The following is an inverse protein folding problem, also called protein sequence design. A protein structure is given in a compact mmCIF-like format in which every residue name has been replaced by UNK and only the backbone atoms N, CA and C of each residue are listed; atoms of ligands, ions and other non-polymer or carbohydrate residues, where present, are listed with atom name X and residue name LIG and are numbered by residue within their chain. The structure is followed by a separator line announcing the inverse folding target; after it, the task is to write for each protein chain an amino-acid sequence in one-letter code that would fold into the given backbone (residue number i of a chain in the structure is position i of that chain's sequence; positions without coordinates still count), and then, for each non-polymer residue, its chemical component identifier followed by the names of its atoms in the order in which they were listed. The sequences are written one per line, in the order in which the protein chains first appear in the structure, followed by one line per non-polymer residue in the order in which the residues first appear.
data_IF_137344609350
#
_entry.id   IF_137344609350
#
_cell.length_a   1.000
_cell.length_b   1.000
_cell.length_c   1.000
_cell.angle_alpha   90.00
_cell.angle_beta   90.00
_cell.angle_gamma   90.00
#
_symmetry.space_group_name_H-M   'P 1'
#
loop_
_entity.id
_entity.type
_entity.pdbx_description
1 polymer ?
#
# COMPACT_ATOMS: atom_id res chain seq x y z
N UNK A 1 -14.45 6.12 -9.25
CA UNK A 1 -13.49 5.81 -8.03
C UNK A 1 -12.27 6.47 -7.48
N UNK A 2 -12.69 6.70 -6.55
CA UNK A 2 -11.18 7.36 -5.65
C UNK A 2 -10.08 6.40 -5.64
N UNK A 3 -8.79 6.62 -5.46
CA UNK A 3 -7.93 5.94 -5.10
C UNK A 3 -7.46 6.81 -3.68
N UNK A 4 -7.08 5.60 -2.44
CA UNK A 4 -6.61 6.17 -1.21
C UNK A 4 -5.22 5.76 -1.26
N UNK A 5 -4.02 6.52 -0.87
CA UNK A 5 -2.67 5.71 -0.68
C UNK A 5 -2.61 6.11 0.99
N UNK A 6 -2.57 5.27 1.78
CA UNK A 6 -1.88 5.71 3.34
C UNK A 6 -0.49 5.40 3.62
N UNK A 7 -0.11 7.07 3.69
CA UNK A 7 1.62 7.23 3.81
C UNK A 7 2.17 7.60 4.83
N UNK A 8 1.00 7.42 5.85
CA UNK A 8 1.33 7.87 7.45
C UNK A 8 2.13 6.80 7.90
N UNK A 9 1.77 7.28 9.73
CA UNK A 9 2.87 6.83 10.19
C UNK A 9 4.32 6.60 10.73
N UNK A 10 4.83 6.75 11.31
CA UNK A 10 5.75 7.33 11.96
C UNK A 10 7.40 6.36 11.61
N UNK A 11 7.03 5.41 10.72
CA UNK A 11 8.16 4.77 9.98
C UNK A 11 9.39 4.11 10.69
N UNK A 12 8.98 3.91 12.13
CA UNK A 12 10.40 3.57 13.09
C UNK A 12 10.89 2.57 12.66
N UNK A 13 10.88 1.63 11.90
CA UNK A 13 11.92 0.59 11.23
C UNK A 13 12.33 1.03 10.23
N UNK A 14 12.46 2.11 9.83
CA UNK A 14 13.37 2.71 8.82
C UNK A 14 14.10 3.51 9.01
N UNK A 15 14.14 3.20 10.38
CA UNK A 15 15.37 4.61 11.00
C UNK A 15 16.37 4.13 10.53
N UNK A 16 17.91 5.17 10.68
CA UNK A 16 17.81 6.53 10.54
C UNK A 16 17.15 7.49 9.65
N UNK A 17 17.09 6.92 8.46
CA UNK A 17 16.40 6.97 7.14
C UNK A 17 15.16 8.39 7.55
N UNK A 18 14.29 7.43 7.99
CA UNK A 18 13.16 7.73 7.83
C UNK A 18 12.93 8.88 9.11
N UNK A 19 14.39 9.24 9.69
CA UNK A 19 14.27 10.90 10.21
C UNK A 19 14.65 12.09 9.50
N UNK A 20 14.65 11.98 8.51
CA UNK A 20 14.96 12.95 7.56
C UNK A 20 14.33 13.03 6.49
N UNK A 21 13.30 11.55 6.54
CA UNK A 21 11.72 11.95 5.19
C UNK A 21 10.99 11.08 5.41
N UNK A 22 9.76 11.04 4.92
CA UNK A 22 8.83 10.20 5.28
C UNK A 22 8.84 8.73 4.78
N UNK A 23 8.23 7.49 5.17
CA UNK A 23 8.66 6.18 4.19
C UNK A 23 8.46 6.47 3.14
N UNK A 24 7.32 7.10 2.82
CA UNK A 24 6.12 7.44 1.64
C UNK A 24 7.39 7.83 0.23
N UNK A 25 8.68 8.50 0.54
CA UNK A 25 9.52 9.55 0.13
C UNK A 25 10.82 8.97 -0.17
N UNK A 26 11.22 7.30 0.45
CA UNK A 26 12.33 6.40 -0.04
C UNK A 26 12.57 5.95 -1.41
N UNK A 27 13.80 6.73 -1.99
CA UNK A 27 14.20 6.53 -3.03
C UNK A 27 14.34 5.32 -3.67
N UNK A 28 13.86 4.68 -5.03
CA UNK A 28 14.00 4.05 -5.68
C UNK A 28 14.37 4.15 -7.25
N UNK A 29 15.55 4.27 -7.39
CA UNK A 29 15.93 4.57 -9.05
C UNK A 29 15.46 6.15 -9.33
N UNK A 30 16.22 6.82 -7.60
CA UNK A 30 16.02 8.22 -7.82
C UNK A 30 14.59 9.18 -7.89
N UNK A 31 13.92 7.96 -7.80
CA UNK A 31 12.28 8.33 -7.49
C UNK A 31 11.67 7.57 -5.99
N UNK A 32 10.93 8.72 -5.52
CA UNK A 32 10.41 8.25 -4.49
C UNK A 32 9.15 7.57 -4.42
N UNK A 33 9.36 6.45 -3.34
CA UNK A 33 8.41 5.15 -3.50
C UNK A 33 7.08 5.79 -4.05
N UNK A 34 6.30 6.49 -3.29
CA UNK A 34 5.11 6.98 -3.87
C UNK A 34 4.66 7.34 -5.35
N UNK A 35 5.64 7.57 -5.89
CA UNK A 35 5.69 8.03 -7.48
C UNK A 35 5.71 7.07 -8.16
N UNK A 36 5.70 5.44 -7.91
CA UNK A 36 5.22 4.45 -8.48
C UNK A 36 3.96 3.95 -8.41
N UNK A 37 3.63 4.46 -7.51
CA UNK A 37 2.28 3.94 -7.07
C UNK A 37 1.46 4.99 -7.98
N UNK A 38 1.40 6.19 -7.39
CA UNK A 38 0.85 7.17 -7.73
C UNK A 38 1.02 7.21 -9.69
N UNK A 39 1.87 7.10 -10.34
CA UNK A 39 2.10 6.38 -11.52
C UNK A 39 1.15 5.19 -12.49
N UNK A 40 1.20 3.91 -11.52
CA UNK A 40 0.22 3.61 -11.28
C UNK A 40 -1.05 3.28 -11.96
N UNK A 41 -1.45 3.96 -10.23
CA UNK A 41 -3.10 4.57 -10.08
C UNK A 41 -3.30 5.80 -11.23
N UNK A 42 -2.13 6.37 -12.13
CA UNK A 42 -2.54 7.43 -13.11
C UNK A 42 -3.00 6.71 -14.28
N UNK A 43 -2.51 5.38 -14.87
CA UNK A 43 -2.50 4.35 -15.69
C UNK A 43 -4.07 4.22 -15.63
N UNK A 44 -4.99 4.21 -14.56
CA UNK A 44 -6.30 3.70 -14.83
C UNK A 44 -7.20 4.48 -15.03
N UNK A 45 -7.88 4.77 -16.43
CA UNK A 45 -9.26 5.83 -16.27
C UNK A 45 -10.63 5.77 -15.59
N UNK A 46 -10.43 4.81 -14.64
CA UNK A 46 -11.50 4.95 -13.85
C UNK A 46 -10.74 5.41 -12.29
N UNK A 47 -9.73 5.44 -12.03
CA UNK A 47 -9.26 6.24 -10.88
C UNK A 47 -9.83 7.85 -11.59
N UNK A 48 -10.01 8.79 -10.47
CA UNK A 48 -10.45 10.55 -11.01
C UNK A 48 -9.58 11.20 -10.35
N UNK A 49 -9.46 10.69 -9.46
CA UNK A 49 -8.68 11.32 -8.13
C UNK A 49 -7.74 10.59 -7.51
N UNK A 50 -6.63 11.05 -6.30
CA UNK A 50 -5.70 10.25 -5.75
C UNK A 50 -6.15 11.15 -4.58
N UNK A 51 -6.12 10.08 -3.33
CA UNK A 51 -6.66 10.89 -1.50
C UNK A 51 -4.60 10.46 -1.26
N UNK A 52 -4.16 11.25 -0.63
CA UNK A 52 -2.44 10.82 -0.05
C UNK A 52 -3.17 11.31 1.24
N UNK A 53 -3.01 10.35 2.54
CA UNK A 53 -2.94 10.65 3.73
C UNK A 53 -1.68 10.32 4.41
N UNK A 54 -1.09 11.81 5.05
CA UNK A 54 -0.07 11.82 5.61
C UNK A 54 -0.09 13.04 6.29
N UNK A 55 1.33 12.60 7.48
CA UNK A 55 1.37 13.50 8.75
C UNK A 55 2.35 14.68 7.59
N UNK A 56 1.57 15.54 7.45
CA UNK A 56 1.88 16.66 6.57
C UNK A 56 2.06 18.15 7.63
N UNK A 57 1.60 17.93 8.98
CA UNK A 57 2.32 18.05 9.97
C UNK A 57 3.78 18.49 10.44
N UNK A 58 4.32 17.27 9.94
CA UNK A 58 5.67 16.17 9.96
C UNK A 58 6.48 16.90 8.49
N UNK A 59 6.88 15.41 8.66
CA UNK A 59 8.02 14.92 7.46
C UNK A 59 6.73 14.79 6.08
N UNK A 60 5.60 14.65 6.11
CA UNK A 60 4.89 14.77 4.95
C UNK A 60 4.29 15.68 3.63
N UNK A 61 4.78 16.85 4.54
CA UNK A 61 4.59 17.97 3.52
C UNK A 61 6.20 17.94 2.24
N UNK A 62 6.87 17.12 2.78
CA UNK A 62 7.78 16.99 1.82
C UNK A 62 7.10 15.84 0.32
N UNK A 63 6.16 14.97 0.25
CA UNK A 63 5.13 14.34 -0.43
C UNK A 63 4.48 15.80 -1.11
N UNK A 64 3.61 16.84 -0.74
CA UNK A 64 2.89 18.20 -1.07
C UNK A 64 4.15 18.89 -1.87
N UNK A 65 5.35 18.96 -1.29
CA UNK A 65 6.71 19.51 -2.10
C UNK A 65 7.05 18.80 -3.46
N UNK A 66 6.90 17.57 -3.48
CA UNK A 66 7.10 16.47 -4.41
C UNK A 66 5.65 17.14 -6.05
N UNK A 67 4.94 17.08 -5.43
CA UNK A 67 3.62 17.01 -6.16
C UNK A 67 3.07 18.51 -6.45
N UNK A 68 3.99 19.44 -6.27
CA UNK A 68 3.81 20.65 -5.90
C UNK A 68 3.57 21.61 -7.40
N UNK A 69 4.26 20.86 -8.43
CA UNK A 69 4.39 21.27 -9.56
C UNK A 69 3.53 20.79 -10.88
N UNK A 70 2.92 20.88 -11.82
CA UNK A 70 1.69 19.95 -12.47
C UNK A 70 2.28 19.07 -13.19
N UNK A 71 2.98 18.16 -12.60
CA UNK A 71 3.52 16.81 -12.89
C UNK A 71 2.72 15.65 -13.27
N UNK A 72 1.52 15.95 -11.92
CA UNK A 72 0.56 14.86 -12.20
C UNK A 72 -0.84 15.46 -13.06
N UNK A 73 -1.24 13.52 -13.69
CA UNK A 73 -1.85 13.88 -14.65
C UNK A 73 -3.57 13.99 -14.31
N UNK A 74 -4.11 13.65 -12.67
CA UNK A 74 -5.40 13.40 -12.04
C UNK A 74 -4.76 14.42 -10.94
N UNK A 75 -6.13 14.80 -10.28
CA UNK A 75 -6.48 15.59 -9.02
C UNK A 75 -5.73 14.57 -7.98
N UNK A 76 -4.81 15.28 -6.99
CA UNK A 76 -4.37 14.74 -5.87
C UNK A 76 -4.67 15.44 -4.55
N UNK A 77 -5.37 15.08 -3.85
CA UNK A 77 -5.76 15.38 -2.63
C UNK A 77 -5.30 15.14 -1.58
N UNK A 78 -4.74 15.97 -0.94
CA UNK A 78 -3.40 15.65 0.47
C UNK A 78 -4.57 16.20 1.84
N UNK A 79 -4.32 15.05 2.36
CA UNK A 79 -5.03 14.89 3.78
C UNK A 79 -4.13 14.78 4.85
N UNK A 80 -4.58 15.32 6.21
CA UNK A 80 -3.72 15.00 7.40
C UNK A 80 -4.23 13.70 8.41
N UNK A 81 -3.30 12.84 7.94
CA UNK A 81 -3.17 11.69 8.93
C UNK A 81 -3.84 11.97 10.57
N UNK A 82 -4.80 11.03 10.64
CA UNK A 82 -5.48 11.40 12.02
C UNK A 82 -4.95 10.93 13.34
N UNK A 83 -3.86 10.02 13.14
CA UNK A 83 -2.97 9.29 14.43
C UNK A 83 -3.97 8.47 14.87
N UNK A 84 -4.84 8.26 14.61
CA UNK A 84 -6.15 6.95 14.50
C UNK A 84 -6.27 5.67 13.85
N UNK A 85 -5.21 5.39 13.18
CA UNK A 85 -4.82 4.57 12.29
C UNK A 85 -5.54 4.52 11.26
N UNK A 86 -5.86 3.35 10.42
CA UNK A 86 -6.49 3.12 9.42
C UNK A 86 -7.83 3.07 9.38
N UNK A 87 -8.59 2.69 9.84
CA UNK A 87 -9.99 2.85 10.39
C UNK A 87 -9.95 4.49 10.02
N UNK A 88 -9.38 4.80 11.23
CA UNK A 88 -9.41 6.26 11.74
C UNK A 88 -9.54 7.55 10.52
N UNK A 89 -8.88 7.22 9.95
CA UNK A 89 -7.93 7.66 8.88
C UNK A 89 -8.93 7.60 7.55
N UNK A 90 -9.40 6.42 7.32
CA UNK A 90 -11.19 5.87 6.54
C UNK A 90 -12.00 6.80 6.86
N UNK A 91 -12.41 6.69 7.82
CA UNK A 91 -13.38 7.33 8.34
C UNK A 91 -13.16 9.05 8.61
N UNK A 92 -12.45 9.89 8.61
CA UNK A 92 -12.38 11.16 8.72
C UNK A 92 -12.19 11.50 6.82
N UNK A 93 -11.93 10.87 6.12
CA UNK A 93 -12.33 11.12 4.91
C UNK A 93 -13.47 10.44 3.94
N UNK A 94 -14.48 10.01 4.91
CA UNK A 94 -15.65 9.76 4.47
C UNK A 94 -16.55 10.56 4.04
N UNK A 95 -16.70 11.65 4.03
CA UNK A 95 -17.52 13.05 3.21
C UNK A 95 -16.81 13.36 1.41
N UNK A 96 -15.38 13.04 1.76
CA UNK A 96 -14.49 13.10 0.69
C UNK A 96 -14.82 11.79 -0.49
N UNK A 97 -15.83 10.60 0.43
CA UNK A 97 -15.58 9.51 -0.56
C UNK A 97 -17.03 9.13 -0.90
N UNK A 98 -18.39 10.60 -0.63
CA UNK A 98 -19.30 10.79 -0.81
C UNK A 98 -19.61 11.13 -2.24
N UNK A 99 -20.30 10.15 -2.96
CA UNK A 99 -20.68 10.24 -4.66
C UNK A 99 -19.49 9.20 -5.26
N UNK A 100 -19.26 8.56 -4.57
CA UNK A 100 -18.50 7.44 -5.32
C UNK A 100 -19.07 5.59 -4.93
N UNK A 101 -19.18 4.89 -5.93
CA UNK A 101 -19.79 3.71 -5.30
C UNK A 101 -18.72 2.63 -4.61
N UNK A 102 -17.48 2.89 -5.12
CA UNK A 102 -16.63 2.33 -4.85
C UNK A 102 -15.01 2.71 -4.32
N UNK A 103 -13.95 2.63 -4.04
CA UNK A 103 -12.88 3.18 -3.54
C UNK A 103 -11.83 2.15 -3.46
N UNK A 104 -10.51 2.71 -4.10
CA UNK A 104 -9.14 1.59 -3.71
C UNK A 104 -8.70 1.98 -2.44
N UNK A 105 -7.93 1.23 -1.59
CA UNK A 105 -6.92 1.71 -0.67
C UNK A 105 -5.82 0.61 -0.77
N UNK A 106 -4.97 1.74 -0.75
CA UNK A 106 -3.44 1.50 -1.03
C UNK A 106 -2.59 1.79 0.03
N UNK A 107 -1.38 0.90 0.70
CA UNK A 107 -0.47 1.29 1.30
C UNK A 107 0.43 1.28 0.76
N UNK A 108 1.30 2.71 1.53
CA UNK A 108 2.40 3.38 0.41
C UNK A 108 3.34 2.01 0.33
N UNK A 109 4.06 1.64 1.08
CA UNK A 109 4.49 0.70 1.24
C UNK A 109 4.84 -0.94 0.50
N UNK A 110 3.35 -0.88 -0.25
CA UNK A 110 3.05 -2.36 -0.89
C UNK A 110 3.21 -1.62 -2.47
N UNK A 111 4.54 -1.63 -2.59
CA UNK A 111 4.92 -1.55 -4.05
C UNK A 111 4.93 -3.06 -4.93
N UNK A 112 3.73 -3.31 -5.14
CA UNK A 112 3.57 -4.29 -6.43
C UNK A 112 2.93 -4.52 -7.47
N UNK A 113 3.30 -5.54 -8.09
CA UNK A 113 1.99 -5.75 -9.22
C UNK A 113 0.76 -6.41 -9.52
N UNK A 114 -0.28 -5.35 -8.73
CA UNK A 114 -1.85 -5.61 -8.08
C UNK A 114 -2.53 -5.74 -9.69
N UNK A 115 -2.54 -6.80 -10.48
CA UNK A 115 -4.14 -6.36 -11.48
C UNK A 115 -4.51 -5.69 -10.74
N UNK A 116 -5.21 -4.12 -11.03
CA UNK A 116 -6.42 -4.09 -10.32
C UNK A 116 -7.39 -3.62 -11.21
N UNK A 117 -7.44 -3.95 -12.72
CA UNK A 117 -8.30 -4.29 -13.60
C UNK A 117 -9.35 -5.30 -13.68
N UNK A 118 -8.38 -6.93 -12.78
CA UNK A 118 -9.27 -8.20 -12.56
C UNK A 118 -9.72 -8.09 -11.01
N UNK A 119 -9.06 -7.25 -10.13
CA UNK A 119 -9.38 -7.11 -8.81
C UNK A 119 -10.62 -6.34 -8.52
N UNK A 120 -11.07 -5.29 -9.81
CA UNK A 120 -11.78 -4.77 -9.37
C UNK A 120 -13.49 -5.51 -10.20
N UNK A 121 -13.07 -5.57 -11.36
CA UNK A 121 -13.84 -6.99 -12.14
C UNK A 121 -14.36 -8.13 -10.77
N UNK A 122 -13.57 -9.06 -9.90
CA UNK A 122 -13.80 -9.67 -9.18
C UNK A 122 -15.23 -9.08 -7.88
N UNK A 123 -14.42 -8.16 -7.45
CA UNK A 123 -15.22 -7.16 -6.47
C UNK A 123 -16.62 -6.65 -7.00
N UNK A 124 -16.88 -6.71 -8.30
CA UNK A 124 -18.09 -5.90 -8.95
C UNK A 124 -18.60 -7.29 -9.50
N UNK A 125 -18.24 -8.55 -9.69
CA UNK A 125 -18.91 -9.61 -10.02
C UNK A 125 -19.50 -10.90 -9.11
N UNK A 126 -18.60 -10.34 -7.63
CA UNK A 126 -19.23 -10.80 -6.28
C UNK A 126 -20.10 -10.47 -5.73
N UNK A 127 -20.37 -8.89 -5.43
CA UNK A 127 -21.32 -7.83 -5.24
C UNK A 127 -20.79 -7.61 -3.65
N UNK A 128 -19.35 -7.57 -3.27
CA UNK A 128 -19.06 -7.70 -2.06
C UNK A 128 -18.50 -6.47 -1.09
N UNK A 129 -18.91 -6.77 -0.25
CA UNK A 129 -18.72 -5.23 0.50
C UNK A 129 -17.34 -4.59 0.29
N UNK A 130 -15.86 -5.54 0.04
CA UNK A 130 -14.96 -5.29 0.12
C UNK A 130 -13.95 -6.25 -0.62
N UNK A 131 -13.14 -5.76 -1.44
CA UNK A 131 -12.04 -7.02 -2.09
C UNK A 131 -10.50 -7.25 -1.46
N UNK A 132 -9.79 -8.16 -0.95
CA UNK A 132 -8.75 -7.53 -0.60
C UNK A 132 -7.57 -8.49 -1.56
N UNK A 133 -6.51 -8.07 -2.34
CA UNK A 133 -5.40 -8.81 -2.66
C UNK A 133 -4.76 -9.52 -1.70
N UNK A 134 -4.46 -10.92 -1.71
CA UNK A 134 -3.65 -12.38 -1.05
C UNK A 134 -2.59 -12.61 -1.73
N UNK A 135 -2.02 -13.59 -0.91
CA UNK A 135 -0.83 -14.28 -1.35
C UNK A 135 -1.15 -15.76 -0.74
N UNK A 136 -1.22 -16.80 -1.79
CA UNK A 136 -0.69 -18.08 -0.63
C UNK A 136 0.24 -18.80 -0.31
N UNK A 137 1.36 -18.10 -1.38
CA UNK A 137 2.41 -18.13 -1.28
C UNK A 137 3.63 -17.51 -0.81
N UNK A 138 4.78 -17.87 -0.10
CA UNK A 138 5.71 -16.99 0.31
C UNK A 138 7.75 -17.60 0.13
N UNK A 139 8.27 -16.50 -0.15
CA UNK A 139 9.69 -17.80 -0.35
C UNK A 139 10.18 -16.85 0.92
N UNK A 140 10.53 -18.03 1.83
CA UNK A 140 11.23 -17.70 2.88
C UNK A 140 12.88 -17.37 3.08
N UNK A 141 13.31 -16.69 3.69
CA UNK A 141 14.45 -16.23 3.60
C UNK A 141 15.65 -17.04 4.64
N UNK A 142 14.78 -18.23 4.95
CA UNK A 142 16.18 -18.73 5.97
C UNK A 142 15.42 -20.31 6.04
N UNK A 143 16.45 -21.20 6.15
CA UNK A 143 16.07 -22.49 5.40
C UNK A 143 15.70 -23.10 7.05
N UNK A 144 14.51 -24.12 6.40
CA UNK A 144 13.58 -25.07 7.24
C UNK A 144 13.87 -26.18 6.96
N UNK A 145 13.95 -27.29 8.26
CA UNK A 145 14.11 -28.54 8.50
C UNK A 145 13.09 -29.51 8.76
N UNK A 146 12.52 -30.56 7.90
CA UNK A 146 11.69 -31.49 8.69
C UNK A 146 12.07 -32.17 9.70
N UNK A 147 11.60 -32.27 10.63
CA UNK A 147 12.13 -32.95 12.03
C UNK A 147 11.08 -34.36 12.46
N UNK A 148 11.29 -35.27 12.94
CA UNK A 148 10.77 -36.17 12.92
C UNK A 148 11.04 -36.94 14.38
N UNK A 149 10.67 -37.18 15.34
CA UNK A 149 11.23 -37.99 16.75
C UNK A 149 12.48 -37.66 17.16
N UNK A 150 12.56 -36.04 16.74
CA UNK A 150 13.60 -35.32 16.91
C UNK A 150 14.72 -35.29 16.04
N UNK A 151 14.65 -36.21 14.85
CA UNK A 151 15.93 -36.59 13.78
C UNK A 151 15.32 -35.35 12.70
N UNK A 152 15.99 -34.83 12.28
CA UNK A 152 16.35 -34.09 10.90
C UNK A 152 16.29 -34.77 9.57
N UNK A 153 15.13 -34.99 8.82
CA UNK A 153 14.46 -36.06 7.58
C UNK A 153 15.01 -35.10 6.76
N UNK A 154 14.82 -33.43 6.49
CA UNK A 154 14.93 -33.20 5.35
C UNK A 154 14.91 -31.57 5.34
N UNK A 155 15.93 -30.84 5.11
CA UNK A 155 16.44 -29.59 5.04
C UNK A 155 16.23 -29.01 3.64
N UNK A 156 15.02 -27.96 3.80
CA UNK A 156 15.09 -26.92 2.46
C UNK A 156 15.72 -25.35 2.86
N UNK A 157 16.65 -24.61 2.03
CA UNK A 157 17.16 -23.43 1.83
C UNK A 157 15.96 -22.67 1.00
N UNK A 158 15.67 -22.06 2.21
CA UNK A 158 14.81 -20.87 1.59
C UNK A 158 13.69 -21.13 0.60
N UNK A 159 13.16 -22.47 1.38
CA UNK A 159 11.46 -22.89 0.39
C UNK A 159 11.12 -21.40 0.38
N UNK A 160 9.80 -21.79 -0.96
CA UNK A 160 8.33 -21.76 -1.27
C UNK A 160 7.61 -22.06 -0.72
N UNK A 161 7.03 -21.86 0.41
CA UNK A 161 6.46 -22.23 1.60
C UNK A 161 4.60 -21.56 0.75
N UNK A 162 3.65 -23.10 0.85
CA UNK A 162 2.35 -22.86 1.45
C UNK A 162 1.81 -22.01 2.50
N UNK A 163 1.23 -21.08 2.84
CA UNK A 163 0.55 -20.68 4.14
C UNK A 163 -0.97 -21.38 4.38
N UNK A 164 -0.49 -21.61 5.54
CA UNK A 164 -1.80 -22.54 5.85
C UNK A 164 -3.13 -21.11 6.09
N UNK A 165 -3.32 -19.82 5.71
CA UNK A 165 -4.20 -18.85 5.51
C UNK A 165 -3.87 -18.18 4.53
N UNK A 166 -4.22 -17.22 4.08
CA UNK A 166 -3.91 -16.59 2.63
C UNK A 166 -3.81 -15.43 3.17
N UNK A 167 -2.39 -14.85 3.35
CA UNK A 167 -2.20 -13.43 4.12
C UNK A 167 -2.49 -12.06 2.85
N UNK A 168 -2.72 -11.49 3.73
CA UNK A 168 -3.37 -9.88 3.20
C UNK A 168 -2.20 -9.12 2.33
N UNK A 169 -2.19 -8.71 1.42
CA UNK A 169 -0.90 -7.37 0.67
C UNK A 169 -1.32 -6.32 1.68
N UNK A 170 -0.62 -6.10 3.28
CA UNK A 170 -1.24 -4.74 3.86
C UNK A 170 -0.24 -4.92 5.51
#
# INVERSE_FOLDING_TARGET
MKAIILAGGKGTRGKPYTEYFPKAMTPINDKPLIDYIVKYLNSFDFIKEIIIISDYTGLGGQIKNYYSSPKNKKKITFVQDTQSGTGGDLLHIEDKLKGDSEFVLWFVDNLCAIDLVKMRKVFKEKNSIACIATRTKRKEKTGFAVVENEIIKEFKEKPTMKLQLSECLG
#
